data_IF_792084699958
#
_entry.id   IF_792084699958
#
_cell.length_a   1.000
_cell.length_b   1.000
_cell.length_c   1.000
_cell.angle_alpha   90.00
_cell.angle_beta   90.00
_cell.angle_gamma   90.00
#
_symmetry.space_group_name_H-M   'P 1'
#
loop_
_entity.id
_entity.type
_entity.pdbx_description
1 polymer ?
#
# COMPACT_ATOMS: atom_id res chain seq x y z
N UNK A 1 7.61 24.50 17.08
CA UNK A 1 7.05 24.76 16.42
C UNK A 1 5.33 24.44 16.02
N UNK A 2 4.54 25.25 15.88
CA UNK A 2 3.15 25.19 15.69
C UNK A 2 3.12 24.57 13.80
N UNK A 3 2.55 24.13 13.68
CA UNK A 3 2.65 23.59 11.94
C UNK A 3 1.56 25.01 11.56
N UNK A 4 1.76 25.95 10.58
CA UNK A 4 1.07 26.58 10.16
C UNK A 4 -0.10 25.37 9.14
N UNK A 5 -1.43 25.92 9.28
CA UNK A 5 -2.49 24.84 8.74
C UNK A 5 -2.34 24.78 7.03
N UNK A 6 -2.26 26.51 6.83
CA UNK A 6 -1.98 26.52 5.05
C UNK A 6 -0.84 25.55 4.82
N UNK A 7 0.78 25.54 5.30
CA UNK A 7 1.09 24.95 5.49
C UNK A 7 1.67 23.48 5.26
N UNK A 8 0.33 22.83 6.10
CA UNK A 8 0.17 21.58 6.47
C UNK A 8 -0.71 21.13 4.88
N UNK A 9 -2.09 21.82 4.56
CA UNK A 9 -2.62 21.75 3.28
C UNK A 9 -1.60 21.37 2.05
N UNK A 10 -0.80 22.44 1.96
CA UNK A 10 0.05 22.81 0.95
C UNK A 10 0.83 20.94 1.29
N UNK A 11 1.42 20.62 1.97
CA UNK A 11 2.02 19.54 2.31
C UNK A 11 1.21 18.58 1.83
N UNK A 12 0.09 17.98 2.62
CA UNK A 12 -0.48 17.15 2.04
C UNK A 12 -1.18 16.91 0.87
N UNK A 13 -1.10 18.36 -0.21
CA UNK A 13 -1.53 18.56 -1.68
C UNK A 13 -0.46 17.46 -2.42
N UNK A 14 0.44 17.99 -1.89
CA UNK A 14 1.86 17.56 -2.63
C UNK A 14 2.14 16.25 -2.59
N UNK A 15 2.06 15.62 -1.36
CA UNK A 15 2.10 13.77 -1.25
C UNK A 15 1.03 13.06 -2.12
N UNK A 16 -0.30 14.04 -2.10
CA UNK A 16 -2.10 13.03 -2.69
C UNK A 16 -1.31 13.66 -4.59
N UNK A 17 -0.57 14.31 -4.80
CA UNK A 17 -0.06 14.30 -6.11
C UNK A 17 1.17 12.98 -6.42
N UNK A 18 1.59 12.93 -5.70
CA UNK A 18 2.59 12.04 -5.63
C UNK A 18 4.33 12.91 -6.12
N UNK A 19 4.21 13.39 -5.41
CA UNK A 19 5.22 14.45 -5.32
C UNK A 19 6.46 13.97 -4.67
N UNK A 20 7.90 13.60 -4.42
CA UNK A 20 8.80 13.02 -3.16
C UNK A 20 8.76 14.36 -2.75
N UNK A 21 8.99 13.77 -1.24
CA UNK A 21 9.44 14.27 0.05
C UNK A 21 10.10 15.32 -0.41
N UNK A 22 11.50 15.03 -1.13
CA UNK A 22 12.44 16.48 -0.92
C UNK A 22 11.61 17.29 -1.87
N UNK A 23 10.64 17.24 -2.96
CA UNK A 23 10.30 18.24 -3.73
C UNK A 23 9.14 18.97 -3.01
N UNK A 24 8.88 17.94 -2.12
CA UNK A 24 7.44 18.80 -1.31
C UNK A 24 8.29 19.75 0.05
N UNK A 25 9.50 19.02 0.50
CA UNK A 25 9.83 20.30 1.58
C UNK A 25 10.59 21.79 0.60
N UNK A 26 10.64 21.52 -0.75
CA UNK A 26 11.38 22.35 -1.28
C UNK A 26 10.46 23.25 -1.90
N UNK A 27 9.09 23.05 -2.06
CA UNK A 27 7.96 24.06 -2.37
C UNK A 27 7.44 24.26 -0.74
N UNK A 28 7.21 23.89 0.19
CA UNK A 28 7.26 24.34 1.59
C UNK A 28 8.19 24.87 1.92
N UNK A 29 9.32 25.12 1.17
CA UNK A 29 10.44 25.68 1.81
C UNK A 29 10.92 25.70 3.40
N UNK A 30 10.54 23.97 3.78
CA UNK A 30 11.26 24.08 5.18
C UNK A 30 12.61 22.96 4.95
N UNK A 31 12.98 22.30 6.12
CA UNK A 31 13.82 21.42 6.04
C UNK A 31 13.07 19.92 5.66
N UNK A 32 13.88 19.04 5.12
CA UNK A 32 13.97 17.39 4.83
C UNK A 32 13.45 17.04 5.90
N UNK A 33 13.77 17.22 7.24
CA UNK A 33 13.27 16.41 8.44
C UNK A 33 12.06 16.95 8.74
N UNK A 34 11.84 17.99 8.40
CA UNK A 34 10.49 18.80 9.02
C UNK A 34 9.62 18.07 7.89
N UNK A 35 9.46 17.80 6.95
CA UNK A 35 8.33 17.56 5.57
C UNK A 35 9.02 16.43 6.26
N UNK A 36 9.44 15.29 6.78
CA UNK A 36 9.95 13.59 7.11
C UNK A 36 8.77 13.58 8.32
N UNK A 37 9.13 14.25 9.05
CA UNK A 37 8.00 14.41 10.47
C UNK A 37 6.60 13.80 10.26
N UNK A 38 6.61 15.19 9.60
CA UNK A 38 5.37 15.92 8.67
C UNK A 38 4.53 14.58 8.23
N UNK A 39 5.14 13.66 7.59
CA UNK A 39 4.85 12.69 6.65
C UNK A 39 4.68 11.39 7.87
N UNK A 40 5.46 10.86 8.61
CA UNK A 40 4.81 10.55 9.98
C UNK A 40 3.49 10.59 10.36
N UNK A 41 3.42 11.76 10.99
CA UNK A 41 2.26 12.52 11.37
C UNK A 41 1.08 12.20 10.26
N UNK A 42 1.09 12.49 9.28
CA UNK A 42 0.27 12.00 8.22
C UNK A 42 -0.13 10.55 8.07
N UNK A 43 0.86 9.20 8.22
CA UNK A 43 1.02 8.02 8.16
C UNK A 43 -0.30 7.55 9.77
N UNK A 44 0.22 8.08 10.93
CA UNK A 44 -0.65 7.78 12.19
C UNK A 44 -2.12 8.73 11.55
N UNK A 45 -2.47 10.04 10.95
CA UNK A 45 -3.89 9.84 10.91
C UNK A 45 -4.26 9.29 10.16
N UNK A 46 -3.93 8.56 9.42
CA UNK A 46 -4.50 7.66 7.79
C UNK A 46 -4.50 6.20 8.37
N UNK A 47 -3.56 6.07 9.63
CA UNK A 47 -3.40 4.49 9.70
C UNK A 47 -4.49 3.54 9.45
N UNK A 48 -5.45 3.54 10.30
CA UNK A 48 -6.81 2.59 10.55
C UNK A 48 -7.78 3.00 8.77
N UNK A 49 -7.51 3.54 8.13
CA UNK A 49 -8.10 4.52 7.03
C UNK A 49 -8.65 3.25 5.87
N UNK A 50 -7.93 2.15 5.91
CA UNK A 50 -8.21 0.57 5.46
C UNK A 50 -9.44 -0.09 6.09
N UNK A 51 -9.64 -0.04 7.65
CA UNK A 51 -10.16 -1.03 8.13
C UNK A 51 -11.65 -1.35 7.70
N UNK A 52 -12.06 0.01 6.99
CA UNK A 52 -14.18 -0.27 6.49
C UNK A 52 -13.82 -0.40 5.56
N UNK A 53 -12.69 -0.21 4.83
CA UNK A 53 -12.94 -0.94 3.09
C UNK A 53 -12.86 -2.52 3.42
N UNK A 54 -14.71 -2.59 2.56
CA UNK A 54 -15.15 -3.91 1.94
C UNK A 54 -15.29 -4.13 0.44
N UNK A 55 -14.36 -4.85 -0.18
CA UNK A 55 -14.26 -4.42 -1.41
C UNK A 55 -16.35 -6.02 -2.18
N UNK A 56 -16.90 -5.37 -2.98
CA UNK A 56 -18.04 -6.09 -3.16
C UNK A 56 -17.94 -6.16 -4.93
N UNK A 57 -19.11 -7.07 -5.59
CA UNK A 57 -18.87 -7.13 -6.78
C UNK A 57 -17.82 -7.92 -7.62
N UNK A 58 -17.52 -7.29 -8.50
CA UNK A 58 -16.69 -7.87 -9.04
C UNK A 58 -14.97 -7.66 -8.39
N UNK A 59 -14.86 -8.83 -7.94
CA UNK A 59 -12.82 -8.06 -7.00
C UNK A 59 -11.50 -9.01 -7.59
N UNK A 60 -10.96 -8.17 -7.84
CA UNK A 60 -9.70 -8.68 -8.44
C UNK A 60 -8.74 -8.66 -7.35
N UNK A 61 -8.20 -9.84 -7.32
CA UNK A 61 -6.85 -9.83 -6.03
C UNK A 61 -5.80 -10.21 -7.07
N UNK A 62 -4.18 -9.89 -6.38
CA UNK A 62 -2.93 -10.50 -7.00
C UNK A 62 -1.91 -10.08 -5.64
N UNK A 63 -0.58 -10.52 -5.58
CA UNK A 63 -0.09 -10.38 -5.32
C UNK A 63 1.44 -9.24 -5.73
N UNK A 64 2.00 -8.56 -5.22
CA UNK A 64 3.05 -7.58 -5.79
C UNK A 64 4.40 -7.83 -4.74
N UNK A 65 5.51 -7.80 -5.35
CA UNK A 65 6.71 -8.29 -4.63
C UNK A 65 7.34 -7.03 -4.48
N UNK A 66 8.12 -6.50 -3.21
CA UNK A 66 8.87 -5.24 -2.46
C UNK A 66 10.12 -5.91 -2.27
N UNK A 67 11.34 -5.86 -2.56
CA UNK A 67 12.75 -6.78 -1.99
C UNK A 67 13.13 -5.93 -1.01
N UNK A 68 13.44 -6.46 0.33
CA UNK A 68 14.40 -6.12 1.33
C UNK A 68 15.27 -5.38 1.13
N UNK A 69 16.16 -4.46 2.17
CA UNK A 69 17.12 -3.78 1.68
C UNK A 69 18.07 -4.38 1.34
N UNK A 70 19.20 -4.29 0.56
CA UNK A 70 20.46 -5.22 0.43
C UNK A 70 21.15 -5.62 1.34
N UNK A 71 21.28 -4.95 2.77
CA UNK A 71 21.45 -5.46 4.26
C UNK A 71 20.78 -6.70 4.54
N UNK A 72 20.03 -6.80 4.04
CA UNK A 72 18.66 -7.84 5.03
C UNK A 72 19.08 -8.86 4.08
N UNK A 73 19.60 -8.78 2.57
CA UNK A 73 19.17 -10.16 1.51
C UNK A 73 20.04 -11.11 2.43
N UNK A 74 19.43 -12.36 1.57
CA UNK A 74 20.51 -13.74 2.01
C UNK A 74 21.25 -13.72 1.20
N UNK A 75 22.34 -14.42 1.32
CA UNK A 75 23.50 -14.98 0.47
C UNK A 75 23.81 -16.36 1.52
N UNK A 76 23.32 -17.01 0.13
CA UNK A 76 24.05 -18.90 0.31
C UNK A 76 24.62 -19.32 -0.96
N UNK A 77 25.96 -19.90 -0.62
CA UNK A 77 26.94 -20.38 -1.28
C UNK A 77 27.36 -19.10 -2.54
N UNK A 78 28.07 -17.85 -1.54
CA UNK A 78 28.13 -16.82 -2.85
C UNK A 78 27.42 -15.87 -3.38
N UNK A 79 25.91 -16.66 -3.33
CA UNK A 79 25.00 -16.45 -4.70
C UNK A 79 23.69 -15.82 -4.28
N UNK A 80 22.98 -14.58 -3.92
CA UNK A 80 22.05 -13.62 -3.53
C UNK A 80 20.67 -14.71 -4.10
N UNK A 81 19.47 -15.30 -3.16
CA UNK A 81 18.20 -15.78 -3.41
C UNK A 81 17.61 -15.24 -4.61
N UNK A 82 17.17 -16.15 -5.64
CA UNK A 82 16.42 -15.80 -6.43
C UNK A 82 14.63 -16.11 -6.45
N UNK A 83 14.05 -15.30 -7.27
CA UNK A 83 12.28 -16.11 -7.40
C UNK A 83 11.84 -14.95 -6.07
N UNK A 84 10.55 -15.47 -5.70
CA UNK A 84 10.03 -15.33 -4.02
C UNK A 84 10.40 -16.10 -2.73
N UNK A 85 11.61 -15.35 -2.93
CA UNK A 85 12.22 -15.80 -1.27
C UNK A 85 12.00 -15.15 -0.59
N UNK A 86 12.23 -15.46 0.86
CA UNK A 86 12.47 -14.60 1.83
C UNK A 86 12.88 -13.59 2.34
N UNK A 87 13.53 -12.74 0.48
CA UNK A 87 14.10 -11.39 0.55
C UNK A 87 13.25 -10.44 -0.50
N UNK A 88 11.63 -11.05 -0.22
CA UNK A 88 11.10 -10.18 -0.99
C UNK A 88 10.01 -9.90 -0.09
N UNK A 89 9.29 -8.72 0.67
CA UNK A 89 7.75 -8.23 1.42
C UNK A 89 6.76 -8.75 0.13
N UNK A 90 5.61 -9.67 0.26
CA UNK A 90 4.85 -9.76 -0.52
C UNK A 90 3.64 -8.53 0.24
N UNK A 91 3.16 -7.98 -0.88
CA UNK A 91 2.36 -7.27 -0.89
C UNK A 91 0.70 -7.62 -0.78
N UNK A 92 -0.41 -8.15 -0.86
CA UNK A 92 -1.65 -8.32 -1.38
C UNK A 92 -2.34 -7.30 -1.95
N UNK A 93 -2.55 -7.42 -2.54
CA UNK A 93 -3.32 -6.17 -3.19
C UNK A 93 -4.52 -7.08 -3.39
N UNK A 94 -5.89 -5.89 -3.57
CA UNK A 94 -7.23 -5.97 -4.16
C UNK A 94 -7.90 -4.58 -4.59
N UNK A 95 -8.72 -4.83 -5.33
CA UNK A 95 -9.39 -3.80 -6.40
C UNK A 95 -10.77 -4.23 -6.79
N UNK A 96 -12.19 -3.42 -6.76
CA UNK A 96 -13.08 -3.72 -6.92
C UNK A 96 -13.37 -2.97 -7.70
N UNK A 97 -12.97 -2.39 -8.83
CA UNK A 97 -13.43 -0.90 -9.85
C UNK A 97 -13.62 0.57 -8.92
N UNK A 98 -13.59 0.72 -7.92
CA UNK A 98 -13.66 1.38 -7.04
C UNK A 98 -13.16 2.03 -5.87
N UNK A 99 -12.26 0.93 -5.20
CA UNK A 99 -11.59 0.93 -4.10
C UNK A 99 -10.24 -0.22 -3.93
N UNK A 100 -9.11 0.04 -3.46
CA UNK A 100 -8.15 -0.46 -3.55
C UNK A 100 -8.01 -0.23 -2.41
N UNK A 101 -7.46 -1.96 -1.65
CA UNK A 101 -7.05 -2.50 -0.87
C UNK A 101 -5.55 -2.89 -0.66
N UNK A 102 -4.62 -2.35 0.22
CA UNK A 102 -3.39 -3.77 -0.05
C UNK A 102 -2.52 -3.59 1.53
N UNK A 103 -2.36 -4.69 1.73
CA UNK A 103 -1.70 -4.78 3.02
C UNK A 103 0.07 -6.09 3.13
N UNK A 104 0.76 -5.98 3.65
CA UNK A 104 2.04 -6.58 3.96
C UNK A 104 1.38 -8.02 4.32
N UNK A 105 1.45 -8.90 3.75
CA UNK A 105 1.42 -9.86 4.05
C UNK A 105 2.43 -11.35 4.34
N UNK A 106 3.60 -10.82 5.01
CA UNK A 106 4.85 -11.17 5.31
C UNK A 106 5.77 -11.08 4.40
N UNK A 107 6.80 -12.04 4.15
CA UNK A 107 7.99 -12.37 3.30
C UNK A 107 7.96 -13.50 2.83
N UNK A 108 8.48 -13.65 1.08
CA UNK A 108 8.55 -14.69 0.41
C UNK A 108 7.10 -14.84 0.06
N UNK A 109 6.91 -16.42 -0.55
CA UNK A 109 5.14 -16.19 -1.55
C UNK A 109 4.32 -16.47 -0.48
N UNK A 110 3.32 -15.68 -0.59
CA UNK A 110 1.91 -16.22 -0.12
C UNK A 110 1.42 -17.45 0.24
N UNK A 111 0.83 -17.81 1.23
CA UNK A 111 0.05 -18.95 1.14
C UNK A 111 -1.45 -18.50 1.71
N UNK A 112 -1.84 -20.02 1.96
CA UNK A 112 -3.62 -19.84 2.18
C UNK A 112 -3.81 -18.93 3.58
N UNK A 113 -3.34 -19.08 4.42
CA UNK A 113 -3.05 -18.37 5.97
C UNK A 113 -2.82 -17.15 5.70
N UNK A 114 -2.27 -17.00 4.67
CA UNK A 114 -1.47 -14.99 4.83
C UNK A 114 -2.54 -14.17 4.08
N UNK A 115 -3.01 -14.96 3.20
CA UNK A 115 -4.20 -14.47 2.07
C UNK A 115 -5.73 -14.68 3.20
N UNK A 116 -6.04 -15.35 3.74
CA UNK A 116 -6.76 -15.63 4.16
C UNK A 116 -6.93 -13.89 5.33
N UNK A 117 -5.71 -14.17 6.34
CA UNK A 117 -5.34 -13.31 7.16
C UNK A 117 -6.21 -12.01 6.53
N UNK A 118 -4.96 -11.30 5.40
CA UNK A 118 -5.38 -10.57 4.96
C UNK A 118 -6.86 -9.81 4.01
N UNK A 119 -7.29 -10.84 3.89
CA UNK A 119 -8.78 -10.08 2.51
C UNK A 119 -9.66 -10.72 3.43
N UNK A 120 -9.94 -11.66 4.25
CA UNK A 120 -11.36 -12.34 5.07
C UNK A 120 -12.33 -10.98 5.12
N UNK A 121 -11.76 -10.13 6.10
CA UNK A 121 -12.80 -9.16 6.00
C UNK A 121 -12.73 -8.25 5.96
N UNK A 122 -12.28 -7.85 4.49
CA UNK A 122 -12.24 -7.06 3.14
C UNK A 122 -12.84 -7.37 1.94
N UNK A 123 -13.56 -8.29 1.72
CA UNK A 123 -14.04 -9.11 0.48
C UNK A 123 -15.55 -9.28 0.91
N UNK A 124 -16.36 -9.11 0.69
CA UNK A 124 -17.86 -9.08 0.97
C UNK A 124 -18.17 -10.49 0.40
N UNK A 125 -18.65 -11.19 1.41
CA UNK A 125 -19.14 -12.02 0.98
C UNK A 125 -20.22 -12.63 -0.34
N UNK A 126 -20.30 -13.84 -0.75
CA UNK A 126 -20.70 -13.59 -1.95
C UNK A 126 -20.45 -13.16 -3.54
N UNK A 127 -19.12 -12.19 -3.23
CA UNK A 127 -19.02 -11.97 -4.30
C UNK A 127 -18.19 -12.66 -5.22
N UNK A 128 -17.91 -12.01 -6.78
CA UNK A 128 -17.05 -12.61 -7.83
C UNK A 128 -15.38 -12.46 -7.64
N UNK A 129 -15.06 -13.33 -7.44
CA UNK A 129 -13.45 -13.50 -7.31
C UNK A 129 -12.76 -13.25 -8.57
N UNK A 130 -11.77 -12.34 -8.99
CA UNK A 130 -10.83 -12.77 -10.24
C UNK A 130 -9.28 -12.62 -10.13
N UNK A 131 -8.71 -13.95 -10.58
CA UNK A 131 -7.43 -13.75 -10.21
C UNK A 131 -6.86 -14.81 -10.98
N UNK A 132 -5.31 -14.81 -11.05
CA UNK A 132 -4.70 -15.48 -11.56
C UNK A 132 -4.67 -17.25 -10.95
N UNK A 133 -3.99 -18.01 -10.92
CA UNK A 133 -4.12 -19.44 -10.86
C UNK A 133 -3.58 -19.34 -9.41
N UNK A 134 -2.92 -18.39 -8.52
CA UNK A 134 -2.41 -18.90 -7.27
C UNK A 134 -3.69 -19.69 -6.12
N UNK A 135 -2.59 -20.55 -5.32
CA UNK A 135 -3.62 -21.45 -4.83
C UNK A 135 -4.07 -21.03 -3.26
N UNK A 136 -3.60 -19.93 -3.13
CA UNK A 136 -4.01 -18.78 -1.96
C UNK A 136 -5.22 -18.63 -1.70
N UNK A 137 -5.75 -17.85 -3.36
CA UNK A 137 -6.67 -17.42 -3.12
C UNK A 137 -7.71 -18.44 -2.75
N UNK A 138 -8.13 -19.72 -3.08
CA UNK A 138 -8.66 -20.81 -2.58
C UNK A 138 -9.24 -20.73 -1.33
N UNK A 139 -9.13 -20.27 -0.52
CA UNK A 139 -9.30 -20.10 0.85
C UNK A 139 -10.55 -19.09 1.19
N UNK A 140 -10.08 -18.38 0.47
CA UNK A 140 -11.15 -17.13 0.39
C UNK A 140 -12.71 -17.53 -0.56
N UNK A 141 -12.24 -17.97 -1.22
CA UNK A 141 -13.67 -18.86 -2.44
C UNK A 141 -14.50 -19.48 -1.51
N UNK A 142 -13.68 -20.34 -0.74
CA UNK A 142 -14.07 -21.53 0.29
C UNK A 142 -15.53 -20.74 1.75
N UNK A 143 -14.36 -19.86 2.09
CA UNK A 143 -15.23 -19.14 3.66
C UNK A 143 -15.64 -17.82 3.40
N UNK A 144 -15.71 -16.76 1.87
CA UNK A 144 -16.73 -16.12 1.75
C UNK A 144 -17.88 -16.61 0.65
N UNK A 145 -17.40 -18.05 0.40
CA UNK A 145 -18.99 -18.57 -0.55
C UNK A 145 -18.76 -17.43 -1.80
N UNK A 146 -17.37 -17.48 -2.65
CA UNK A 146 -17.28 -16.50 -3.97
C UNK A 146 -17.59 -17.45 -4.82
N UNK A 147 -17.88 -16.40 -6.15
CA UNK A 147 -17.56 -17.34 -7.38
C UNK A 147 -16.57 -16.95 -7.55
N UNK A 148 -16.08 -17.50 -8.72
CA UNK A 148 -14.43 -16.94 -9.15
C UNK A 148 -14.40 -17.47 -10.97
N UNK A 149 -13.34 -16.61 -11.01
CA UNK A 149 -12.41 -16.84 -12.52
C UNK A 149 -10.86 -16.69 -12.47
N UNK A 150 -10.49 -17.97 -12.84
CA UNK A 150 -9.09 -18.16 -12.81
C UNK A 150 -8.48 -17.90 -14.20
N UNK A 151 -7.14 -17.74 -14.37
CA UNK A 151 -6.59 -16.74 -15.52
C UNK A 151 -5.31 -17.56 -15.56
N UNK A 152 -4.37 -17.98 -16.50
CA UNK A 152 -2.96 -18.73 -16.54
C UNK A 152 -2.58 -17.23 -16.86
N UNK A 153 -1.71 -16.74 -16.24
CA UNK A 153 -0.94 -15.71 -16.18
C UNK A 153 0.20 -15.59 -17.41
N UNK A 154 0.98 -16.68 -17.38
CA UNK A 154 1.77 -17.41 -18.43
C UNK A 154 0.78 -17.19 -19.66
N UNK A 155 -0.44 -17.45 -19.95
CA UNK A 155 -1.35 -17.13 -21.25
C UNK A 155 -1.33 -16.03 -21.63
N UNK A 156 -1.52 -15.11 -20.53
CA UNK A 156 -2.19 -14.05 -20.83
C UNK A 156 -1.31 -12.86 -20.71
N UNK A 157 0.34 -13.21 -21.05
CA UNK A 157 1.65 -12.45 -21.55
C UNK A 157 1.40 -12.07 -22.46
N UNK A 158 0.74 -13.01 -23.79
CA UNK A 158 0.70 -13.10 -25.13
C UNK A 158 -0.13 -11.85 -25.56
N UNK A 159 -1.51 -11.08 -24.62
CA UNK A 159 -2.43 -10.60 -24.83
C UNK A 159 -2.04 -9.94 -24.93
N UNK A 160 -3.61 -8.75 -25.49
CA UNK A 160 -2.77 -7.35 -25.60
C UNK A 160 -3.20 -6.68 -23.98
N UNK A 161 -3.06 -5.99 -23.64
CA UNK A 161 -3.29 -5.12 -22.30
C UNK A 161 -4.87 -5.10 -22.04
N UNK A 162 -5.78 -4.45 -23.03
CA UNK A 162 -6.91 -4.01 -23.21
C UNK A 162 -7.99 -5.62 -22.88
N UNK A 163 -7.12 -7.17 -23.15
CA UNK A 163 -8.08 -7.86 -23.43
C UNK A 163 -7.17 -9.29 -22.86
N UNK A 164 -6.69 -8.23 -21.60
CA UNK A 164 -6.07 -9.29 -20.52
C UNK A 164 -7.22 -8.84 -19.03
N UNK A 165 -7.63 -9.60 -18.59
CA UNK A 165 -8.67 -9.97 -17.76
C UNK A 165 -8.37 -9.48 -16.38
N UNK A 166 -6.89 -9.85 -15.94
CA UNK A 166 -5.75 -9.44 -15.01
C UNK A 166 -5.63 -8.24 -14.84
N UNK A 167 -6.18 -7.26 -16.33
CA UNK A 167 -5.27 -5.85 -16.16
C UNK A 167 -5.30 -4.65 -14.90
N UNK A 168 -7.11 -4.54 -14.16
CA UNK A 168 -7.03 -4.03 -13.61
C UNK A 168 -6.50 -3.83 -12.12
N UNK A 169 -5.89 -5.21 -11.87
CA UNK A 169 -5.37 -5.92 -10.61
C UNK A 169 -4.10 -5.34 -10.89
N UNK A 170 -3.13 -5.77 -12.07
CA UNK A 170 -2.12 -5.61 -12.38
C UNK A 170 -1.36 -4.14 -12.63
N UNK A 171 -3.18 -3.47 -13.27
CA UNK A 171 -2.33 -1.91 -13.18
C UNK A 171 -1.87 -1.31 -11.39
N UNK A 172 -2.85 -1.99 -10.60
CA UNK A 172 -2.99 -1.60 -9.26
C UNK A 172 -1.71 -1.68 -8.91
N UNK A 173 -0.86 -2.69 -9.22
CA UNK A 173 0.05 -3.86 -8.90
C UNK A 173 1.31 -2.80 -9.21
N UNK A 174 0.62 -2.52 -10.59
CA UNK A 174 2.37 -1.15 -11.30
C UNK A 174 1.91 0.10 -10.75
N UNK A 175 1.10 0.13 -10.11
CA UNK A 175 1.51 2.28 -9.48
C UNK A 175 1.98 1.83 -8.34
N UNK A 176 1.67 0.92 -7.57
CA UNK A 176 1.93 0.24 -6.34
C UNK A 176 3.35 0.68 -6.33
N UNK A 177 4.08 -0.76 -6.72
CA UNK A 177 5.36 -0.41 -7.29
C UNK A 177 6.19 0.79 -7.29
N UNK A 178 5.83 1.24 -8.28
CA UNK A 178 5.97 2.77 -8.71
C UNK A 178 5.92 3.79 -7.39
N UNK A 179 5.15 4.03 -6.82
CA UNK A 179 5.00 4.90 -5.53
C UNK A 179 6.34 4.29 -5.00
N UNK A 180 6.25 3.33 -4.56
CA UNK A 180 7.14 2.52 -3.43
C UNK A 180 8.42 3.14 -4.09
N UNK A 181 9.00 2.79 -5.15
CA UNK A 181 10.15 3.12 -5.86
C UNK A 181 10.39 4.49 -5.64
N UNK A 182 9.56 5.54 -5.91
CA UNK A 182 9.55 7.04 -5.60
C UNK A 182 10.50 7.59 -4.11
N UNK A 183 10.18 6.56 -3.36
CA UNK A 183 10.53 6.99 -1.62
C UNK A 183 11.61 5.97 -1.35
N UNK A 184 12.89 5.40 -1.52
CA UNK A 184 13.53 4.36 -1.82
C UNK A 184 14.18 4.60 -0.51
N UNK A 185 14.29 6.00 0.26
CA UNK A 185 15.26 5.83 1.30
C UNK A 185 13.87 5.58 3.10
N UNK A 186 13.03 5.14 3.00
CA UNK A 186 11.73 4.73 3.63
C UNK A 186 12.60 3.66 4.45
N UNK A 187 12.16 3.44 6.01
CA UNK A 187 12.70 1.99 6.51
C UNK A 187 11.98 1.07 5.90
N UNK A 188 11.78 -0.24 5.91
CA UNK A 188 11.44 -1.54 5.28
C UNK A 188 10.25 -1.74 6.74
N UNK A 189 10.32 -1.54 7.82
CA UNK A 189 9.72 -1.77 9.03
C UNK A 189 8.45 -0.77 9.21
N UNK A 190 8.14 0.33 7.82
CA UNK A 190 7.51 1.23 7.93
C UNK A 190 6.48 0.94 6.52
N UNK A 191 6.74 0.32 5.62
CA UNK A 191 6.00 -0.45 4.46
C UNK A 191 4.73 0.01 4.45
N UNK A 192 3.93 -0.48 4.94
CA UNK A 192 2.56 -0.80 5.59
C UNK A 192 2.22 0.97 5.68
N UNK A 193 2.67 1.85 6.10
CA UNK A 193 2.25 3.24 5.95
C UNK A 193 2.64 3.72 4.36
N UNK A 194 3.33 3.57 3.95
CA UNK A 194 3.08 3.63 2.76
C UNK A 194 2.19 2.90 2.03
N UNK A 195 1.96 1.80 2.06
CA UNK A 195 0.74 1.33 1.21
C UNK A 195 -0.78 1.75 1.72
N UNK A 196 -0.81 2.21 3.20
CA UNK A 196 -2.20 2.93 3.77
C UNK A 196 -2.12 3.90 3.01
N UNK A 197 -1.05 4.90 2.80
CA UNK A 197 -1.12 6.26 2.03
C UNK A 197 -1.47 5.83 -0.03
N UNK A 198 -0.78 5.35 0.30
CA UNK A 198 -0.96 4.96 -1.91
C UNK A 198 -2.75 4.58 -1.47
N UNK A 199 -3.09 3.15 -0.71
CA UNK A 199 -4.83 3.22 -0.83
C UNK A 199 -5.32 4.49 -0.26
N UNK A 200 -5.01 5.16 0.95
CA UNK A 200 -5.84 6.21 1.03
C UNK A 200 -5.97 7.69 -0.47
N UNK A 201 -4.51 7.54 -1.03
CA UNK A 201 -4.38 8.42 -2.44
C UNK A 201 -5.38 7.95 -3.93
N UNK A 202 -5.73 6.45 -3.90
CA UNK A 202 -5.93 6.17 -4.67
C UNK A 202 -7.57 5.80 -4.43
N UNK A 203 -8.17 5.74 -3.44
CA UNK A 203 -9.61 5.24 -3.30
C UNK A 203 -10.48 6.69 -3.26
N UNK A 204 -11.49 6.80 -3.38
CA UNK A 204 -12.52 7.66 -3.21
C UNK A 204 -12.16 8.65 -1.89
N UNK A 205 -12.58 9.89 -1.82
CA UNK A 205 -12.97 10.83 -2.36
C UNK A 205 -11.34 11.28 -4.29
N UNK A 206 -11.96 11.43 -4.83
CA UNK A 206 -10.59 11.71 -5.91
C UNK A 206 -10.24 12.86 -6.32
N UNK A 207 -11.32 14.34 -5.48
CA UNK A 207 -11.01 15.39 -5.25
C UNK A 207 -9.72 15.33 -3.73
N UNK A 208 -8.51 15.98 -4.46
CA UNK A 208 -7.35 16.42 -3.27
C UNK A 208 -7.48 17.06 -2.58
N UNK A 209 -8.32 18.19 -2.36
CA UNK A 209 -9.01 18.62 -1.19
C UNK A 209 -9.59 18.14 -0.24
N UNK A 210 -10.99 17.75 -0.77
CA UNK A 210 -11.68 16.29 0.18
C UNK A 210 -11.07 15.50 0.70
N UNK A 211 -9.36 15.26 -0.07
CA UNK A 211 -8.94 14.32 0.92
C UNK A 211 -8.10 14.88 2.25
N UNK A 212 -7.63 15.94 1.76
CA UNK A 212 -7.16 17.12 2.87
C UNK A 212 -8.24 17.20 4.09
N UNK A 213 -9.26 17.99 3.72
CA UNK A 213 -10.07 17.98 4.76
C UNK A 213 -10.53 17.05 5.44
N UNK A 214 -10.37 15.32 4.95
CA UNK A 214 -10.31 14.35 5.60
C UNK A 214 -9.27 14.23 6.41
N UNK A 215 -8.10 14.40 6.22
CA UNK A 215 -7.08 14.42 6.98
C UNK A 215 -7.22 15.50 8.11
N UNK A 216 -7.36 16.71 8.20
CA UNK A 216 -7.78 17.60 8.89
C UNK A 216 -8.64 17.41 10.03
N UNK A 217 -9.87 16.56 9.68
CA UNK A 217 -10.94 16.17 10.13
C UNK A 217 -10.57 15.22 11.21
N UNK A 218 -9.76 14.06 10.61
CA UNK A 218 -9.36 12.89 11.29
C UNK A 218 -8.25 13.52 12.49
N UNK A 219 -7.35 14.53 11.80
CA UNK A 219 -6.77 14.81 13.08
C UNK A 219 -7.07 15.84 14.18
N UNK A 220 -8.11 16.22 13.98
CA UNK A 220 -8.47 16.81 15.44
C UNK A 220 -8.86 16.23 16.09
N UNK A 221 -9.78 14.62 15.55
CA UNK A 221 -10.04 13.74 16.93
C UNK A 221 -9.22 12.75 17.48
N UNK A 222 -7.99 13.04 16.44
CA UNK A 222 -6.77 11.47 16.62
C UNK A 222 -6.24 12.05 18.00
N UNK A 223 -6.37 10.94 18.93
CA UNK A 223 -5.84 11.26 20.48
C UNK A 223 -4.04 10.84 20.50
N UNK A 224 -4.05 10.27 19.54
CA UNK A 224 -1.93 9.60 19.34
C UNK A 224 -1.56 11.18 19.36
N UNK A 225 -0.11 11.18 20.07
CA UNK A 225 0.70 12.21 19.93
C UNK A 225 2.11 11.78 19.77
N UNK A 226 2.00 12.08 18.30
CA UNK A 226 3.68 12.15 17.74
C UNK A 226 4.25 13.30 18.07
N UNK A 227 5.78 13.67 19.02
CA UNK A 227 6.58 14.91 19.31
C UNK A 227 7.54 14.50 18.48
N UNK A 228 8.42 15.69 17.73
CA UNK A 228 9.52 15.64 17.00
C UNK A 228 10.47 14.92 17.74
N UNK A 229 10.56 15.53 18.94
CA UNK A 229 12.05 14.83 20.19
C UNK A 229 12.19 13.66 19.79
N UNK A 230 11.30 12.82 20.16
CA UNK A 230 11.19 11.31 20.68
C UNK A 230 11.18 10.49 19.46
N UNK A 231 10.70 11.21 18.13
CA UNK A 231 10.38 10.62 16.71
C UNK A 231 12.37 10.16 16.12
N UNK A 232 13.09 11.72 16.55
CA UNK A 232 14.30 11.88 16.10
C UNK A 232 15.32 11.02 16.90
N UNK A 233 14.99 11.32 18.23
CA UNK A 233 15.39 10.11 19.48
C UNK A 233 15.71 8.80 19.55
N UNK A 234 14.63 8.00 18.74
CA UNK A 234 14.56 6.96 18.63
C UNK A 234 15.75 6.14 17.31
N UNK A 235 16.05 7.54 16.13
CA UNK A 235 17.01 7.08 15.22
C UNK A 235 18.53 7.44 15.51
N UNK A 236 18.85 7.40 16.57
CA UNK A 236 20.21 7.68 17.21
C UNK A 236 21.14 6.60 18.39
N UNK A 237 20.23 5.40 17.51
CA UNK A 237 20.92 3.82 17.90
C UNK A 237 20.67 3.04 16.72
#
# INVERSE_FOLDING_TARGET
HKIAISEWIEFCLGIFRYESINLTSKNNKNSFTTSKYWLYKLFYIIEDMQDDIVLEGNVYIDETFYPVVESDKTVKDGKKLRGLSKDQICIGIAYDGNHVYAHVEGFGKTCQKKTKDTFINHIKPGSHLIHDKEKSHKILIKELKLSDESYDANKLKKCKDKDNPLNPINRQCYLLKRFLRSHPGFSRDGIQHYINLYCFISNPPADKLEKVEMVLNSAIHLTQSLRYRDFYASKSR
#
